data_IF_012819585834
#
_entry.id   IF_012819585834
#
_cell.length_a   1.000
_cell.length_b   1.000
_cell.length_c   1.000
_cell.angle_alpha   90.00
_cell.angle_beta   90.00
_cell.angle_gamma   90.00
#
_symmetry.space_group_name_H-M   'P 1'
#
loop_
_entity.id
_entity.type
_entity.pdbx_description
1 polymer ?
#
# COMPACT_ATOMS: atom_id res chain seq x y z
N UNK A 1 -21.92 32.66 -40.79
CA UNK A 1 -23.00 31.79 -39.97
C UNK A 1 -21.45 30.62 -40.54
N UNK A 2 -20.97 29.74 -39.53
CA UNK A 2 -20.33 28.69 -39.13
C UNK A 2 -19.83 29.04 -37.33
N UNK A 3 -20.87 28.56 -36.73
CA UNK A 3 -20.81 28.44 -35.10
C UNK A 3 -21.80 26.93 -35.19
N UNK A 4 -22.01 26.18 -34.99
CA UNK A 4 -22.60 25.06 -34.30
C UNK A 4 -21.70 23.40 -34.37
N UNK A 5 -20.77 22.98 -33.76
CA UNK A 5 -19.98 21.78 -34.20
C UNK A 5 -19.16 21.77 -32.90
N UNK A 6 -19.02 22.60 -31.79
CA UNK A 6 -17.83 22.07 -31.07
C UNK A 6 -18.68 22.15 -29.63
N UNK A 7 -20.25 21.83 -29.09
CA UNK A 7 -20.95 21.80 -28.28
C UNK A 7 -21.30 19.99 -27.76
N UNK A 8 -21.22 19.29 -28.87
CA UNK A 8 -21.88 17.94 -28.72
C UNK A 8 -20.70 16.85 -28.17
N UNK A 9 -19.77 16.86 -27.92
CA UNK A 9 -18.85 15.64 -27.84
C UNK A 9 -18.72 16.30 -26.28
N UNK A 10 -18.89 16.71 -25.23
CA UNK A 10 -19.19 16.82 -23.90
C UNK A 10 -20.03 15.82 -23.10
N UNK A 11 -20.36 14.41 -23.61
CA UNK A 11 -20.89 14.03 -23.02
C UNK A 11 -20.70 12.16 -23.18
N UNK A 12 -19.61 11.77 -23.18
CA UNK A 12 -19.27 10.35 -23.10
C UNK A 12 -20.24 10.56 -21.44
N UNK A 13 -21.40 9.84 -20.88
CA UNK A 13 -22.15 9.76 -19.71
C UNK A 13 -20.94 8.78 -19.31
N UNK A 14 -21.00 9.12 -17.62
CA UNK A 14 -20.36 8.61 -16.38
C UNK A 14 -21.37 7.38 -16.65
N UNK A 15 -20.75 6.01 -17.10
CA UNK A 15 -21.23 4.82 -17.19
C UNK A 15 -21.61 4.68 -15.89
N UNK A 16 -23.56 4.52 -15.47
CA UNK A 16 -24.49 4.74 -14.61
C UNK A 16 -24.32 3.77 -13.95
N UNK A 17 -24.19 3.49 -12.45
CA UNK A 17 -23.57 2.71 -11.54
C UNK A 17 -24.69 1.91 -11.51
N UNK A 18 -24.23 0.54 -11.17
CA UNK A 18 -25.60 -0.48 -10.76
C UNK A 18 -25.87 0.19 -9.29
N UNK A 19 -27.16 -0.56 -9.76
CA UNK A 19 -28.13 0.80 -7.93
C UNK A 19 -27.62 0.42 -6.88
N UNK A 20 -27.63 -1.27 -6.84
CA UNK A 20 -26.84 -1.80 -5.37
C UNK A 20 -25.68 -1.33 -5.34
N UNK A 21 -24.73 -1.03 -6.48
CA UNK A 21 -23.52 -0.16 -6.06
C UNK A 21 -23.55 0.81 -5.35
N UNK A 22 -24.77 1.88 -6.17
CA UNK A 22 -24.87 3.31 -5.49
C UNK A 22 -25.96 3.16 -4.00
N UNK A 23 -26.47 2.10 -4.05
CA UNK A 23 -27.45 2.23 -2.74
C UNK A 23 -26.14 1.68 -1.49
N UNK A 24 -24.99 1.07 -1.80
CA UNK A 24 -24.35 0.65 -0.89
C UNK A 24 -23.10 1.77 -0.81
N UNK A 25 -22.89 2.47 -1.43
CA UNK A 25 -21.89 4.01 -1.49
C UNK A 25 -22.85 4.38 -0.71
N UNK A 26 -23.99 4.74 -0.79
CA UNK A 26 -24.79 5.66 0.00
C UNK A 26 -24.67 5.30 1.70
N UNK A 27 -25.12 4.09 1.80
CA UNK A 27 -25.02 3.53 3.10
C UNK A 27 -24.06 3.25 3.85
N UNK A 28 -22.87 3.67 2.87
CA UNK A 28 -21.38 3.94 4.13
C UNK A 28 -21.32 5.41 4.28
N UNK A 29 -21.54 6.61 3.16
CA UNK A 29 -21.85 8.28 3.72
C UNK A 29 -22.32 8.35 4.11
N UNK A 30 -24.18 7.83 4.73
CA UNK A 30 -24.73 7.76 5.81
C UNK A 30 -23.89 7.33 7.74
N UNK A 31 -23.76 6.22 7.41
CA UNK A 31 -23.14 5.71 8.16
C UNK A 31 -21.32 5.82 9.03
N UNK A 32 -21.11 5.86 8.28
CA UNK A 32 -19.68 6.17 8.13
C UNK A 32 -19.28 8.06 8.09
N UNK A 33 -20.22 8.88 8.39
CA UNK A 33 -19.80 10.27 8.01
C UNK A 33 -18.84 10.89 8.75
N UNK A 34 -18.38 10.13 9.79
CA UNK A 34 -17.12 10.86 10.80
C UNK A 34 -15.99 10.30 9.79
N UNK A 35 -15.60 9.33 9.29
CA UNK A 35 -14.33 8.18 8.52
C UNK A 35 -14.04 8.81 7.12
N UNK A 36 -13.99 10.05 7.10
CA UNK A 36 -13.79 10.22 5.54
C UNK A 36 -12.87 9.68 4.59
N UNK A 37 -12.13 9.30 5.34
CA UNK A 37 -10.79 8.16 4.22
C UNK A 37 -11.17 6.50 3.76
N UNK A 38 -12.47 6.28 5.33
CA UNK A 38 -12.75 5.00 4.89
C UNK A 38 -14.08 5.07 3.77
N UNK A 39 -14.61 6.30 3.94
CA UNK A 39 -15.81 6.61 2.78
C UNK A 39 -15.17 6.74 1.38
N UNK A 40 -14.14 7.34 1.01
CA UNK A 40 -13.65 7.52 0.10
C UNK A 40 -13.08 6.29 -0.64
N UNK A 41 -12.56 5.61 0.01
CA UNK A 41 -11.85 4.00 -0.50
C UNK A 41 -12.68 3.39 -0.92
N UNK A 42 -14.18 3.32 0.07
CA UNK A 42 -14.96 2.50 -0.03
C UNK A 42 -15.98 2.92 -1.83
N UNK A 43 -16.01 4.05 -1.80
CA UNK A 43 -16.53 5.12 -3.19
C UNK A 43 -15.77 4.70 -4.12
N UNK A 44 -14.05 4.66 -4.16
CA UNK A 44 -13.28 4.27 -5.26
C UNK A 44 -13.46 2.88 -5.66
N UNK A 45 -13.43 1.55 -4.27
CA UNK A 45 -13.20 0.75 -4.99
C UNK A 45 -14.51 0.09 -5.78
N UNK A 46 -15.89 0.32 -4.86
CA UNK A 46 -17.48 -0.14 -5.29
C UNK A 46 -17.44 0.31 -6.79
N UNK A 47 -17.05 1.58 -6.74
CA UNK A 47 -17.46 2.42 -8.32
C UNK A 47 -17.05 1.72 -9.97
N UNK A 48 -15.93 0.80 -9.17
CA UNK A 48 -15.46 -0.20 -10.03
C UNK A 48 -16.40 -1.44 -10.41
N UNK A 49 -16.84 -1.89 -9.02
CA UNK A 49 -17.75 -3.06 -9.54
C UNK A 49 -19.28 -3.17 -10.35
N UNK A 50 -19.49 -2.43 -10.61
CA UNK A 50 -20.83 -2.40 -11.45
C UNK A 50 -20.90 -3.02 -12.71
N UNK A 51 -19.64 -3.28 -13.46
CA UNK A 51 -19.77 -4.73 -14.58
C UNK A 51 -20.00 -5.56 -13.58
N UNK A 52 -19.67 -6.16 -12.52
CA UNK A 52 -19.15 -7.21 -12.08
C UNK A 52 -20.53 -7.68 -11.43
N UNK A 53 -21.82 -6.50 -10.89
CA UNK A 53 -22.55 -6.90 -10.36
C UNK A 53 -23.74 -7.23 -11.11
N UNK A 54 -23.80 -6.38 -12.21
CA UNK A 54 -24.51 -6.80 -13.24
C UNK A 54 -24.57 -8.16 -13.94
N UNK A 55 -23.26 -8.80 -14.02
CA UNK A 55 -23.44 -10.05 -14.09
C UNK A 55 -23.83 -11.27 -13.09
N UNK A 56 -23.75 -10.93 -11.71
CA UNK A 56 -23.87 -11.75 -10.82
C UNK A 56 -25.06 -10.75 -10.16
N UNK A 57 -26.07 -11.10 -10.20
CA UNK A 57 -27.44 -11.27 -9.26
C UNK A 57 -27.26 -11.63 -7.97
N UNK A 58 -26.58 -12.85 -8.13
CA UNK A 58 -27.02 -13.49 -6.24
C UNK A 58 -25.64 -13.15 -5.62
N UNK A 59 -24.65 -12.17 -5.96
CA UNK A 59 -24.04 -11.16 -5.07
C UNK A 59 -24.89 -10.17 -3.84
N UNK A 60 -26.30 -9.79 -5.04
CA UNK A 60 -27.02 -9.07 -4.18
C UNK A 60 -28.31 -9.47 -3.54
N UNK A 61 -28.51 -10.86 -3.98
CA UNK A 61 -29.30 -11.45 -3.21
C UNK A 61 -28.64 -12.01 -1.78
N UNK A 62 -27.74 -12.21 -1.52
CA UNK A 62 -26.56 -12.69 -0.78
C UNK A 62 -26.37 -10.99 0.26
N UNK A 63 -26.75 -9.82 -0.04
CA UNK A 63 -26.03 -8.66 0.68
C UNK A 63 -24.78 -8.73 0.24
N UNK A 64 -23.90 -9.09 -0.21
CA UNK A 64 -22.43 -9.29 -0.19
C UNK A 64 -21.46 -7.94 -0.04
N UNK A 65 -22.36 -6.51 -0.52
CA UNK A 65 -21.15 -5.70 -0.45
C UNK A 65 -21.24 -4.74 0.65
N UNK A 66 -23.09 -4.61 1.61
CA UNK A 66 -22.68 -4.47 2.61
C UNK A 66 -21.83 -5.45 3.00
N UNK A 67 -21.92 -6.69 3.79
CA UNK A 67 -21.25 -7.56 4.38
C UNK A 67 -19.79 -7.13 3.56
N UNK A 68 -19.26 -6.89 2.57
CA UNK A 68 -18.17 -6.46 2.66
C UNK A 68 -17.09 -5.35 2.97
N UNK A 69 -18.16 -4.29 2.88
CA UNK A 69 -17.94 -2.86 3.56
C UNK A 69 -17.76 -2.63 5.04
N UNK A 70 -18.80 -3.63 5.78
CA UNK A 70 -18.29 -4.02 7.17
C UNK A 70 -17.11 -4.78 7.95
N UNK A 71 -16.66 -4.34 8.62
CA UNK A 71 -15.50 -5.68 9.38
C UNK A 71 -16.07 -6.12 10.20
N UNK A 72 -15.50 -7.84 9.80
CA UNK A 72 -15.95 -9.04 11.02
C UNK A 72 -15.88 -8.50 11.93
N UNK A 73 -14.72 -7.93 12.71
CA UNK A 73 -14.75 -7.45 14.10
C UNK A 73 -13.90 -6.09 13.94
N UNK A 74 -13.94 -5.21 15.04
CA UNK A 74 -13.27 -4.39 15.40
C UNK A 74 -13.03 -3.88 17.06
N UNK A 75 -11.12 -3.98 17.42
CA UNK A 75 -10.96 -4.52 19.06
C UNK A 75 -10.69 -2.80 18.99
N UNK A 76 -11.04 -2.10 20.27
CA UNK A 76 -10.23 -1.09 20.78
C UNK A 76 -10.38 -0.87 22.05
N UNK A 77 -9.03 -0.79 22.63
CA UNK A 77 -8.33 -1.19 23.69
C UNK A 77 -7.63 0.03 24.72
N UNK A 78 -7.48 0.01 25.77
CA UNK A 78 -6.53 1.38 26.18
C UNK A 78 -5.27 0.68 26.54
N UNK A 79 -4.41 1.24 26.25
CA UNK A 79 -2.36 0.88 26.35
C UNK A 79 -2.02 2.16 27.72
N UNK A 80 -1.97 1.91 28.44
CA UNK A 80 -1.17 2.16 29.67
C UNK A 80 0.33 2.02 29.22
N UNK A 81 1.19 3.27 30.05
CA UNK A 81 2.90 3.20 29.47
C UNK A 81 2.75 4.02 30.12
N UNK A 82 4.60 4.14 31.21
CA UNK A 82 5.22 4.91 31.72
C UNK A 82 6.35 5.15 31.40
N UNK A 83 6.79 6.55 30.79
CA UNK A 83 8.03 7.03 30.51
C UNK A 83 9.06 7.38 31.02
N UNK A 84 10.01 7.89 30.58
CA UNK A 84 11.71 7.80 31.23
C UNK A 84 11.51 8.59 32.50
N UNK A 85 10.59 9.23 32.78
CA UNK A 85 10.29 10.07 34.44
C UNK A 85 9.02 9.81 35.07
N UNK A 86 8.93 8.49 34.62
CA UNK A 86 7.90 7.78 35.58
C UNK A 86 6.74 7.92 35.52
N UNK A 87 6.10 9.44 34.74
CA UNK A 87 4.65 9.60 34.26
C UNK A 87 3.93 8.67 33.68
N UNK A 88 2.78 8.72 33.77
CA UNK A 88 1.30 7.78 33.55
C UNK A 88 1.10 8.45 32.38
N UNK A 89 1.00 7.43 31.13
CA UNK A 89 0.58 7.47 29.46
C UNK A 89 -0.53 6.57 28.94
N UNK A 90 -1.41 7.73 28.67
CA UNK A 90 -3.20 6.51 28.37
C UNK A 90 -2.83 6.71 26.88
N UNK A 91 -2.82 6.07 25.91
CA UNK A 91 -3.02 5.67 24.56
C UNK A 91 -4.29 4.64 24.19
N UNK A 92 -5.12 4.83 22.62
CA UNK A 92 -5.76 3.90 22.92
C UNK A 92 -5.31 3.08 21.18
N UNK A 93 -5.36 1.70 21.38
CA UNK A 93 -4.96 0.44 20.29
C UNK A 93 -6.57 -0.01 20.00
N UNK A 94 -5.93 -0.12 18.53
CA UNK A 94 -6.89 -0.73 17.79
C UNK A 94 -6.79 -1.81 16.88
N UNK A 95 -7.54 -3.38 16.46
CA UNK A 95 -7.01 -4.21 15.86
C UNK A 95 -8.52 -4.19 15.28
N UNK A 96 -8.60 -4.39 13.51
CA UNK A 96 -9.75 -4.62 12.83
C UNK A 96 -9.05 -6.04 12.25
N UNK A 97 -10.18 -6.48 12.31
CA UNK A 97 -10.12 -8.04 11.65
C UNK A 97 -11.21 -7.76 10.72
N UNK A 98 -10.95 -7.39 9.26
CA UNK A 98 -11.77 -6.97 8.24
C UNK A 98 -12.83 -7.82 7.44
N UNK A 99 -12.27 -8.65 6.75
CA UNK A 99 -12.44 -9.86 6.47
C UNK A 99 -11.50 -11.19 6.68
N UNK A 100 -11.96 -12.21 6.58
CA UNK A 100 -11.23 -13.70 7.02
C UNK A 100 -11.42 -14.69 5.92
N UNK A 101 -12.39 -14.54 5.05
CA UNK A 101 -12.67 -15.47 3.88
C UNK A 101 -11.88 -16.08 3.17
N UNK A 102 -10.81 -15.62 3.26
CA UNK A 102 -9.73 -15.95 2.20
C UNK A 102 -7.99 -16.33 3.06
N UNK A 103 -8.34 -16.37 3.95
CA UNK A 103 -7.28 -16.69 5.35
C UNK A 103 -7.25 -15.39 6.62
N UNK A 104 -6.35 -16.09 7.42
CA UNK A 104 -6.26 -15.47 8.49
C UNK A 104 -5.98 -13.77 8.23
N UNK A 105 -6.49 -13.16 8.87
CA UNK A 105 -6.48 -11.69 8.59
C UNK A 105 -4.81 -11.18 8.86
N UNK A 106 -4.70 -10.25 7.73
CA UNK A 106 -3.79 -9.89 7.18
C UNK A 106 -3.57 -8.25 7.83
N UNK A 107 -2.64 -7.56 8.26
CA UNK A 107 -2.45 -6.34 7.96
C UNK A 107 -1.19 -5.64 9.12
N UNK A 108 -0.88 -4.84 8.59
CA UNK A 108 0.16 -3.55 9.38
C UNK A 108 -0.20 -2.98 10.86
N UNK A 109 0.25 -2.80 12.01
CA UNK A 109 0.18 -1.53 12.91
C UNK A 109 1.10 -0.26 12.58
N UNK A 110 -0.03 0.72 12.43
CA UNK A 110 0.47 1.99 12.79
C UNK A 110 0.21 2.94 13.77
N UNK A 111 1.69 3.09 14.20
CA UNK A 111 1.81 4.20 15.63
C UNK A 111 2.11 6.00 14.99
N UNK A 112 1.11 6.68 15.36
CA UNK A 112 1.04 7.96 15.13
C UNK A 112 -0.54 8.33 15.30
N UNK A 113 0.05 9.84 15.42
CA UNK A 113 -0.99 10.75 16.69
C UNK A 113 -2.11 10.80 15.93
N UNK A 114 -2.25 10.80 14.71
CA UNK A 114 -3.74 10.79 13.92
C UNK A 114 -4.60 9.30 13.58
N UNK A 115 -3.66 8.55 14.28
CA UNK A 115 -4.48 6.98 14.32
C UNK A 115 -6.10 7.18 15.30
N UNK A 116 -7.46 7.12 14.29
CA UNK A 116 -8.63 6.65 14.94
C UNK A 116 -9.45 5.16 14.08
N UNK A 117 -10.38 5.13 14.32
CA UNK A 117 -11.02 3.73 13.74
C UNK A 117 -10.95 4.26 12.36
N UNK A 118 -11.30 5.47 11.54
CA UNK A 118 -11.82 5.60 9.78
C UNK A 118 -10.51 4.86 9.56
N UNK A 119 -9.19 5.72 10.03
CA UNK A 119 -7.94 5.38 9.68
C UNK A 119 -7.77 3.77 9.81
N UNK A 120 -7.99 2.83 10.76
CA UNK A 120 -7.79 1.20 10.36
C UNK A 120 -8.82 0.96 9.53
N UNK A 121 -9.95 1.22 9.50
CA UNK A 121 -10.94 0.44 8.70
C UNK A 121 -10.32 1.06 7.19
N UNK A 122 -10.50 2.06 6.84
CA UNK A 122 -9.61 2.31 5.80
C UNK A 122 -8.51 1.67 5.34
N UNK A 123 -7.89 1.37 6.21
CA UNK A 123 -6.72 0.64 5.22
C UNK A 123 -6.99 -0.92 6.05
N UNK A 124 -7.57 -1.26 6.62
CA UNK A 124 -8.35 -3.28 6.79
C UNK A 124 -8.98 -2.98 5.15
N UNK A 125 -9.80 -2.27 4.74
CA UNK A 125 -10.67 -2.76 4.03
C UNK A 125 -9.45 -2.76 2.52
N UNK A 126 -8.67 -1.97 2.46
CA UNK A 126 -8.17 -1.85 1.43
C UNK A 126 -7.16 -2.97 0.78
N UNK A 127 -6.32 -3.67 2.90
CA UNK A 127 -6.03 -4.35 2.79
C UNK A 127 -6.60 -5.83 2.34
N UNK A 128 -7.75 -5.93 2.53
CA UNK A 128 -8.49 -7.00 1.86
C UNK A 128 -8.41 -7.24 0.43
N UNK A 129 -8.87 -6.21 -0.53
CA UNK A 129 -8.29 -6.42 -1.86
C UNK A 129 -7.12 -6.58 -1.91
N UNK A 130 -5.58 -5.92 -1.35
CA UNK A 130 -4.33 -6.39 -1.58
C UNK A 130 -4.31 -7.58 -1.30
N UNK A 131 -4.79 -7.79 -0.35
CA UNK A 131 -4.39 -9.52 0.01
C UNK A 131 -4.57 -10.15 -0.65
N UNK A 132 -5.85 -10.49 -1.40
CA UNK A 132 -6.46 -11.11 -2.26
C UNK A 132 -5.62 -11.51 -3.79
N UNK A 133 -5.00 -10.10 -4.08
CA UNK A 133 -4.44 -10.17 -5.23
C UNK A 133 -2.92 -11.19 -5.28
N UNK A 134 -2.39 -10.89 -4.23
CA UNK A 134 -1.12 -12.03 -4.04
C UNK A 134 -1.53 -13.21 -4.25
N UNK A 135 -2.77 -13.90 -4.32
CA UNK A 135 -3.10 -15.10 -4.52
C UNK A 135 -3.00 -16.09 -2.99
N UNK A 136 -2.27 -15.47 -2.35
CA UNK A 136 -2.10 -16.22 -1.06
C UNK A 136 -3.21 -16.61 0.08
N UNK A 137 -3.42 -17.67 0.93
CA UNK A 137 -4.44 -17.19 1.86
C UNK A 137 -4.44 -17.02 3.35
N UNK A 138 -4.22 -15.57 2.53
CA UNK A 138 -3.95 -14.28 3.41
C UNK A 138 -5.74 -13.05 3.72
N UNK A 139 -6.72 -12.95 5.14
CA UNK A 139 -7.17 -11.99 4.88
C UNK A 139 -6.72 -10.68 4.79
N UNK A 140 -7.78 -9.63 5.08
CA UNK A 140 -7.85 -8.27 5.23
C UNK A 140 -7.98 -7.74 7.27
N UNK A 141 -6.72 -7.50 7.63
CA UNK A 141 -6.64 -7.04 8.58
C UNK A 141 -5.62 -5.47 8.71
N UNK A 142 -6.09 -5.04 9.43
CA UNK A 142 -5.04 -3.76 10.29
C UNK A 142 -5.25 -3.02 11.70
N UNK A 143 -4.03 -2.82 12.02
CA UNK A 143 -4.30 -2.21 13.70
C UNK A 143 -3.16 -0.85 14.04
N UNK A 144 -3.50 -0.44 15.17
CA UNK A 144 -2.64 0.58 15.58
C UNK A 144 -2.80 1.32 16.59
N UNK A 145 -2.56 2.46 16.97
CA UNK A 145 -2.23 3.26 18.23
C UNK A 145 -2.05 4.48 18.04
N UNK A 146 -2.63 6.30 18.59
CA UNK A 146 -2.93 7.34 18.25
C UNK A 146 -1.70 7.70 18.77
N UNK A 147 -0.22 6.50 19.70
CA UNK A 147 0.95 6.38 19.62
C UNK A 147 1.66 6.92 18.53
N UNK A 148 2.76 7.94 19.31
CA UNK A 148 3.88 8.33 18.31
C UNK A 148 5.52 7.97 19.17
N UNK A 149 5.87 7.12 18.02
CA UNK A 149 7.20 6.79 18.61
C UNK A 149 8.06 7.74 18.38
N UNK A 150 8.07 9.17 17.41
CA UNK A 150 8.74 10.12 17.12
C UNK A 150 9.64 10.61 18.81
N UNK A 151 10.57 11.04 18.66
CA UNK A 151 10.82 11.94 19.79
C UNK A 151 11.12 11.02 21.25
N UNK A 152 10.53 9.72 21.54
CA UNK A 152 10.49 8.50 22.37
C UNK A 152 11.45 7.89 22.24
N UNK A 153 12.53 7.19 23.89
CA UNK A 153 13.40 6.75 23.82
C UNK A 153 13.49 5.21 23.49
N UNK A 154 14.03 4.64 23.46
CA UNK A 154 14.26 3.02 23.07
C UNK A 154 13.34 2.22 24.32
N UNK A 155 13.54 2.93 25.18
CA UNK A 155 12.94 2.16 26.74
C UNK A 155 11.28 2.49 26.44
N UNK A 156 10.91 3.65 26.35
CA UNK A 156 9.63 4.06 25.96
C UNK A 156 8.76 3.67 25.09
N UNK A 157 9.63 3.09 24.06
CA UNK A 157 8.83 2.39 22.75
C UNK A 157 8.62 1.06 23.48
N UNK A 158 9.69 0.64 24.04
CA UNK A 158 9.68 -0.89 24.42
C UNK A 158 8.11 -1.29 25.29
N UNK A 159 8.10 -0.21 26.34
CA UNK A 159 7.07 -0.44 27.29
C UNK A 159 5.72 -0.52 27.00
N UNK A 160 5.85 0.82 25.85
CA UNK A 160 3.92 0.89 25.02
C UNK A 160 4.09 -0.61 24.54
N UNK A 161 5.21 -0.66 23.27
CA UNK A 161 5.08 -2.23 22.65
C UNK A 161 4.81 -3.30 23.07
N UNK A 162 5.01 -3.12 24.58
CA UNK A 162 4.94 -4.26 25.80
C UNK A 162 2.94 -4.21 26.00
N UNK A 163 2.58 -3.03 26.62
CA UNK A 163 1.39 -3.05 27.17
C UNK A 163 0.63 -2.78 25.38
N UNK A 164 0.55 -2.67 24.44
CA UNK A 164 0.15 -3.07 23.86
C UNK A 164 -0.34 -4.26 23.14
N UNK A 165 0.61 -4.53 23.51
CA UNK A 165 0.68 -7.02 22.89
C UNK A 165 0.17 -7.25 24.20
N UNK A 166 0.29 -7.23 25.67
CA UNK A 166 -0.32 -7.70 26.42
C UNK A 166 -2.00 -7.37 26.63
N UNK A 167 -2.86 -6.09 25.97
CA UNK A 167 -3.81 -6.27 25.57
C UNK A 167 -4.60 -6.67 24.20
N UNK A 168 -3.76 -6.87 23.25
CA UNK A 168 -3.92 -7.56 22.13
C UNK A 168 -3.84 -9.52 21.71
N UNK A 169 -2.71 -9.95 22.69
CA UNK A 169 -2.27 -11.01 22.29
C UNK A 169 -3.21 -12.09 21.92
N UNK A 170 -4.18 -12.32 22.78
CA UNK A 170 -5.50 -12.91 23.05
C UNK A 170 -6.09 -12.85 21.49
N UNK A 171 -5.96 -12.14 20.58
CA UNK A 171 -6.80 -11.53 19.32
C UNK A 171 -6.18 -12.43 18.29
N UNK A 172 -5.19 -12.46 18.42
CA UNK A 172 -4.14 -12.78 17.02
C UNK A 172 -3.26 -14.06 17.86
N UNK A 173 -2.74 -14.45 16.07
CA UNK A 173 -2.06 -16.08 16.37
C UNK A 173 -1.87 -16.30 14.68
N UNK A 174 -0.60 -17.01 14.56
CA UNK A 174 -0.15 -17.82 13.21
C UNK A 174 -1.47 -18.03 12.22
N UNK A 175 -2.64 -18.44 12.91
CA UNK A 175 -3.89 -19.27 12.25
C UNK A 175 -5.13 -18.41 12.29
N UNK A 176 -5.33 -16.72 12.95
CA UNK A 176 -6.44 -16.34 13.53
C UNK A 176 -5.84 -15.09 12.94
N UNK A 177 -4.88 -14.11 12.95
CA UNK A 177 -4.21 -12.82 12.64
C UNK A 177 -2.81 -12.85 13.05
N UNK A 178 -2.86 -11.89 11.99
CA UNK A 178 -1.12 -11.91 11.71
C UNK A 178 -0.60 -10.34 11.32
N UNK A 179 -0.03 -9.48 12.58
CA UNK A 179 0.17 -8.02 12.08
C UNK A 179 1.34 -7.99 11.75
N UNK A 180 1.56 -7.05 11.18
CA UNK A 180 2.86 -6.21 10.66
C UNK A 180 3.68 -5.03 10.99
N UNK A 181 4.60 -4.64 10.50
CA UNK A 181 4.97 -3.39 10.07
C UNK A 181 3.93 -2.67 9.49
N UNK A 182 3.96 -1.53 10.13
CA UNK A 182 3.67 -0.45 9.35
C UNK A 182 4.49 1.40 9.28
N UNK A 183 3.97 2.61 9.30
CA UNK A 183 4.17 3.29 9.60
C UNK A 183 4.40 3.60 11.34
N UNK A 184 5.82 4.23 11.51
CA UNK A 184 6.05 4.04 13.04
C UNK A 184 6.43 2.94 14.07
N UNK A 185 6.04 1.62 13.08
CA UNK A 185 6.62 0.36 13.41
C UNK A 185 7.47 -0.30 12.39
N UNK A 186 8.36 -0.35 13.02
CA UNK A 186 9.89 -0.89 12.40
C UNK A 186 9.79 -2.63 12.96
N UNK A 187 11.30 -3.16 12.51
CA UNK A 187 11.77 -4.23 12.85
C UNK A 187 12.08 -4.17 14.42
N UNK A 188 12.33 -2.72 15.07
CA UNK A 188 12.72 -2.57 16.49
C UNK A 188 11.28 -3.04 17.12
N UNK A 189 10.19 -2.15 16.85
CA UNK A 189 8.81 -2.29 17.30
C UNK A 189 7.90 -3.81 17.63
N UNK A 190 8.58 -4.30 16.19
CA UNK A 190 8.20 -5.93 15.82
C UNK A 190 8.83 -6.85 16.96
N UNK A 191 10.02 -6.24 17.06
CA UNK A 191 10.58 -7.36 18.05
C UNK A 191 10.52 -6.71 19.51
N UNK A 192 9.64 -5.98 20.02
CA UNK A 192 9.23 -5.68 21.12
C UNK A 192 8.32 -6.10 21.24
N UNK A 193 7.16 -6.38 20.48
CA UNK A 193 5.77 -6.64 20.09
C UNK A 193 6.19 -8.60 20.51
N UNK A 194 7.14 -8.85 19.30
CA UNK A 194 7.16 -10.38 19.52
C UNK A 194 7.45 -10.72 20.87
N UNK A 195 8.58 -10.25 21.49
CA UNK A 195 9.36 -10.64 22.65
C UNK A 195 8.45 -10.62 23.85
N UNK A 196 7.62 -9.70 23.64
CA UNK A 196 5.80 -9.75 25.07
C UNK A 196 5.21 -10.51 24.40
N UNK A 197 4.69 -10.77 23.17
CA UNK A 197 3.58 -11.92 22.74
C UNK A 197 4.36 -13.25 23.04
N UNK A 198 5.75 -13.74 23.14
CA UNK A 198 6.17 -14.58 23.23
C UNK A 198 6.43 -15.07 25.47
N UNK A 199 6.66 -14.05 26.03
CA UNK A 199 6.10 -14.29 27.55
C UNK A 199 5.12 -14.19 27.89
N UNK A 200 4.12 -14.00 27.38
CA UNK A 200 2.57 -14.23 27.94
C UNK A 200 2.04 -15.52 27.36
N UNK A 201 2.63 -15.97 25.63
CA UNK A 201 2.16 -17.35 25.81
C UNK A 201 2.71 -18.41 25.76
N UNK A 202 3.89 -18.42 26.30
CA UNK A 202 5.19 -18.94 26.56
C UNK A 202 5.71 -20.53 25.84
N UNK A 203 5.12 -20.12 24.38
CA UNK A 203 5.51 -20.64 23.32
C UNK A 203 6.08 -19.92 21.97
N UNK A 204 6.82 -20.88 21.21
CA UNK A 204 7.88 -20.40 20.12
C UNK A 204 6.33 -19.87 18.74
N UNK A 205 5.63 -19.64 18.78
CA UNK A 205 4.65 -19.15 17.55
C UNK A 205 5.51 -17.90 16.86
N UNK A 206 6.19 -17.89 16.10
CA UNK A 206 7.19 -16.68 15.42
C UNK A 206 5.85 -16.97 14.13
N UNK A 207 5.70 -17.49 13.80
CA UNK A 207 4.28 -16.91 12.56
C UNK A 207 3.50 -15.71 13.00
N UNK A 208 2.86 -15.70 14.31
CA UNK A 208 2.04 -14.25 14.59
C UNK A 208 2.72 -13.44 14.38
N UNK A 209 3.78 -12.65 14.15
CA UNK A 209 4.16 -11.41 13.31
C UNK A 209 4.62 -11.48 12.36
N UNK A 210 4.83 -10.76 11.25
CA UNK A 210 5.65 -10.14 10.35
C UNK A 210 6.30 -9.22 10.23
N UNK A 211 7.97 -8.96 9.49
CA UNK A 211 8.54 -7.98 9.21
C UNK A 211 9.70 -8.20 10.51
N UNK A 212 9.79 -9.11 11.08
CA UNK A 212 10.54 -9.78 12.20
C UNK A 212 12.33 -9.38 11.87
N UNK A 213 13.32 -9.43 12.47
CA UNK A 213 14.44 -9.82 12.41
C UNK A 213 14.81 -11.03 11.81
N UNK A 214 15.87 -11.16 11.15
CA UNK A 214 16.16 -12.27 10.40
C UNK A 214 16.78 -13.88 11.66
N UNK A 215 17.40 -12.92 12.82
CA UNK A 215 17.76 -13.83 13.86
C UNK A 215 16.28 -14.68 14.94
N UNK A 216 15.11 -14.45 14.56
CA UNK A 216 14.25 -14.95 15.00
C UNK A 216 12.63 -15.33 14.47
N UNK A 217 13.47 -15.23 12.51
CA UNK A 217 12.34 -15.94 12.11
C UNK A 217 11.77 -15.13 10.78
N UNK A 218 12.57 -13.84 10.66
CA UNK A 218 12.14 -12.93 9.40
C UNK A 218 12.53 -13.85 8.10
N UNK A 219 11.89 -12.54 7.18
CA UNK A 219 12.62 -13.07 5.86
C UNK A 219 13.36 -12.00 5.35
N UNK A 220 14.53 -12.71 4.64
CA UNK A 220 14.88 -11.79 3.75
C UNK A 220 14.42 -10.55 2.64
N UNK A 221 15.11 -10.20 2.50
CA UNK A 221 14.34 -8.73 1.28
C UNK A 221 12.94 -8.40 1.61
N UNK A 222 12.45 -8.85 2.85
CA UNK A 222 11.39 -8.05 3.31
C UNK A 222 11.43 -6.77 3.73
N UNK A 223 12.17 -5.60 3.97
CA UNK A 223 12.56 -4.79 3.95
C UNK A 223 12.33 -3.95 2.65
N UNK A 224 12.92 -4.32 1.75
CA UNK A 224 13.07 -4.03 -0.19
C UNK A 224 11.60 -3.97 -0.78
N UNK A 225 10.84 -5.27 -0.11
CA UNK A 225 9.83 -6.18 -1.31
C UNK A 225 8.87 -5.23 -1.50
N UNK A 226 8.43 -3.97 -1.09
CA UNK A 226 7.47 -3.42 -1.79
C UNK A 226 7.59 -2.30 -2.41
N UNK A 227 8.99 -1.65 -2.72
CA UNK A 227 9.34 -1.12 -4.24
C UNK A 227 10.33 -2.14 -4.80
N UNK A 228 10.83 -3.05 -4.42
CA UNK A 228 11.28 -4.25 -5.54
C UNK A 228 9.82 -4.68 -6.26
N UNK A 229 8.55 -5.11 -5.62
CA UNK A 229 7.50 -5.85 -6.02
C UNK A 229 7.10 -4.58 -7.14
N UNK A 230 6.69 -3.16 -6.50
CA UNK A 230 6.45 -1.97 -7.62
C UNK A 230 7.40 -1.87 -8.97
N UNK A 231 8.48 -2.14 -8.85
CA UNK A 231 9.74 -2.07 -10.11
C UNK A 231 9.08 -3.32 -10.79
N UNK A 232 8.87 -4.65 -10.09
CA UNK A 232 8.40 -6.20 -11.00
C UNK A 232 6.97 -5.35 -11.64
N UNK A 233 6.11 -5.12 -11.11
CA UNK A 233 4.69 -4.67 -11.41
C UNK A 233 5.03 -3.79 -12.84
N UNK A 234 5.95 -2.26 -12.51
CA UNK A 234 6.19 -1.93 -14.03
C UNK A 234 6.44 -2.72 -14.90
N UNK A 235 7.48 -3.36 -15.14
CA UNK A 235 7.85 -4.43 -15.69
C UNK A 235 7.04 -4.57 -16.55
N UNK A 236 6.35 -5.63 -16.04
CA UNK A 236 4.76 -6.14 -17.12
C UNK A 236 3.98 -5.25 -17.55
N UNK A 237 3.86 -3.95 -16.71
CA UNK A 237 3.29 -2.83 -17.69
C UNK A 237 4.08 -2.48 -19.10
N UNK A 238 5.41 -2.22 -18.43
CA UNK A 238 5.85 -1.94 -19.85
C UNK A 238 5.51 -3.19 -21.09
N UNK A 239 6.17 -4.40 -20.44
CA UNK A 239 6.35 -5.56 -21.13
C UNK A 239 5.05 -5.45 -22.63
N UNK A 240 4.03 -5.05 -21.59
CA UNK A 240 2.71 -5.03 -22.29
C UNK A 240 2.50 -3.99 -23.25
N UNK A 241 3.03 -3.08 -22.65
CA UNK A 241 2.96 -1.97 -24.14
C UNK A 241 4.54 -2.54 -25.33
N UNK A 242 4.68 -3.24 -24.96
CA UNK A 242 6.11 -3.98 -26.13
C UNK A 242 7.25 -2.35 -25.60
N UNK A 243 7.28 -2.37 -24.72
CA UNK A 243 8.49 -1.29 -24.02
C UNK A 243 9.43 -1.96 -22.81
N UNK A 244 10.72 -1.71 -22.75
CA UNK A 244 11.48 -1.88 -21.40
C UNK A 244 11.73 -0.83 -20.13
N UNK A 245 12.20 -2.00 -19.50
CA UNK A 245 12.46 -0.55 -18.23
C UNK A 245 13.97 0.01 -18.41
N UNK A 246 15.23 -0.90 -18.97
CA UNK A 246 16.18 -0.50 -18.97
C UNK A 246 16.43 1.01 -19.63
N UNK A 247 17.25 2.06 -19.32
CA UNK A 247 17.53 3.31 -19.91
C UNK A 247 16.06 4.11 -18.89
N UNK A 248 15.24 3.70 -18.73
CA UNK A 248 13.96 4.68 -18.28
C UNK A 248 14.25 5.55 -16.88
N UNK A 249 13.75 6.72 -17.18
CA UNK A 249 14.29 7.68 -16.16
C UNK A 249 13.00 7.86 -15.39
N UNK A 250 13.18 7.55 -13.77
CA UNK A 250 11.98 7.40 -12.88
C UNK A 250 12.01 8.86 -12.35
N UNK A 251 10.58 9.12 -11.89
CA UNK A 251 10.58 10.35 -10.51
C UNK A 251 9.85 9.72 -9.60
N UNK A 252 10.16 9.99 -8.37
CA UNK A 252 9.41 9.37 -7.05
C UNK A 252 9.10 10.32 -6.28
N UNK A 253 7.86 10.24 -5.23
CA UNK A 253 7.58 11.00 -4.16
C UNK A 253 8.27 9.62 -2.75
N UNK A 254 9.36 10.35 -1.66
CA UNK A 254 9.54 9.40 -0.88
C UNK A 254 11.04 8.77 -1.16
N UNK A 255 11.90 8.95 0.15
CA UNK A 255 13.33 7.91 -0.11
C UNK A 255 13.46 6.81 1.33
N UNK A 256 11.85 6.63 2.04
CA UNK A 256 12.04 5.76 3.01
C UNK A 256 12.03 4.46 2.60
N UNK A 257 11.96 3.19 3.01
CA UNK A 257 12.32 1.65 2.62
C UNK A 257 11.82 1.46 0.78
N UNK A 258 10.50 1.84 0.66
CA UNK A 258 9.94 2.01 -0.68
C UNK A 258 10.67 2.67 -1.28
N UNK A 259 10.74 3.91 -1.75
CA UNK A 259 11.60 4.63 -2.32
C UNK A 259 12.38 4.06 -2.72
N UNK A 260 13.59 3.90 -1.48
CA UNK A 260 15.02 2.84 -1.40
C UNK A 260 15.20 1.88 -2.18
N UNK A 261 13.58 0.78 -1.74
CA UNK A 261 13.88 -0.37 -2.73
C UNK A 261 13.78 -0.25 -4.06
N UNK A 262 12.54 1.04 -4.70
CA UNK A 262 12.49 1.13 -6.11
C UNK A 262 13.59 1.88 -6.57
N UNK A 263 14.16 2.14 -5.70
CA UNK A 263 15.78 2.83 -6.30
C UNK A 263 17.03 1.82 -6.89
N UNK A 264 17.03 0.79 -6.01
CA UNK A 264 17.94 -0.22 -5.67
C UNK A 264 17.42 -1.05 -6.91
N UNK A 265 16.17 -1.67 -7.19
CA UNK A 265 15.55 -2.54 -8.04
C UNK A 265 15.55 -1.83 -9.60
N UNK A 266 15.52 -0.81 -9.46
CA UNK A 266 15.82 0.40 -10.79
C UNK A 266 17.27 0.03 -11.23
N UNK A 267 18.06 0.11 -10.50
CA UNK A 267 19.29 0.49 -10.78
C UNK A 267 19.74 -1.27 -11.16
N UNK A 268 19.71 -1.83 -10.40
CA UNK A 268 19.71 -3.48 -11.00
C UNK A 268 19.06 -3.69 -12.77
N UNK A 269 18.13 -2.81 -13.03
CA UNK A 269 17.57 -3.39 -14.21
C UNK A 269 17.96 -2.00 -14.91
N UNK A 270 18.31 -1.73 -15.11
CA UNK A 270 19.04 -0.71 -15.86
C UNK A 270 18.61 0.68 -15.81
N UNK A 271 17.48 0.74 -15.06
CA UNK A 271 16.46 2.39 -15.09
C UNK A 271 17.15 3.29 -14.33
N UNK A 272 17.31 4.46 -14.38
CA UNK A 272 17.84 5.37 -13.70
C UNK A 272 16.52 6.58 -12.86
N UNK A 273 16.43 6.32 -11.22
CA UNK A 273 15.69 6.96 -10.39
C UNK A 273 16.56 8.59 -10.41
N UNK A 274 15.86 9.82 -11.37
CA UNK A 274 16.66 10.80 -11.67
C UNK A 274 16.27 11.92 -10.81
N UNK A 275 14.73 12.07 -10.17
CA UNK A 275 14.38 12.53 -8.88
C UNK A 275 13.76 11.91 -8.29
N UNK A 276 13.79 12.77 -6.71
CA UNK A 276 13.05 11.88 -5.45
C UNK A 276 12.94 12.92 -4.78
N UNK A 277 12.06 12.70 -4.22
CA UNK A 277 11.22 13.65 -3.21
C UNK A 277 10.94 13.16 -1.79
N UNK A 278 11.23 14.50 -0.75
CA UNK A 278 11.13 14.26 0.48
C UNK A 278 10.22 15.52 1.05
N UNK A 279 10.05 16.08 2.65
CA UNK A 279 9.38 16.61 3.17
C UNK A 279 9.86 18.31 2.32
N UNK A 280 11.23 18.24 2.20
CA UNK A 280 11.55 19.75 1.96
C UNK A 280 11.91 20.29 0.87
N UNK A 281 11.39 19.19 0.08
CA UNK A 281 11.49 19.68 -1.67
C UNK A 281 11.88 18.51 -1.99
N UNK A 282 12.94 18.58 -3.44
CA UNK A 282 12.95 17.19 -4.39
C UNK A 282 15.05 17.41 -4.26
N UNK A 283 15.28 16.32 -4.95
CA UNK A 283 16.23 16.19 -5.48
C UNK A 283 16.31 15.98 -6.91
N UNK A 284 17.06 16.53 -7.93
CA UNK A 284 16.69 16.26 -9.34
C UNK A 284 18.66 15.79 -10.02
N UNK A 285 19.36 14.69 -9.44
CA UNK A 285 20.78 13.65 -10.26
C UNK A 285 20.46 13.45 -11.73
N UNK A 286 20.58 14.02 -12.54
CA UNK A 286 20.69 14.00 -13.89
C UNK A 286 21.45 12.39 -14.05
N UNK A 287 22.44 11.94 -13.95
CA UNK A 287 23.05 10.82 -13.75
C UNK A 287 21.73 9.37 -12.90
N UNK A 288 21.27 10.08 -12.26
CA UNK A 288 20.28 8.88 -11.20
C UNK A 288 20.81 8.59 -9.84
N UNK A 289 20.29 7.71 -9.15
CA UNK A 289 20.63 6.88 -8.15
C UNK A 289 20.94 5.68 -9.10
N UNK A 290 22.21 5.26 -9.15
CA UNK A 290 23.09 4.47 -10.40
C UNK A 290 24.16 3.47 -9.80
N UNK A 291 24.62 4.03 -8.90
CA UNK A 291 25.92 3.58 -7.83
C UNK A 291 25.56 3.09 -6.03
N UNK A 292 25.76 1.95 -5.47
CA UNK A 292 25.98 1.85 -4.07
C UNK A 292 26.30 2.49 -3.42
N UNK A 293 27.38 3.62 -3.93
CA UNK A 293 27.84 4.71 -2.73
C UNK A 293 26.18 5.43 -2.80
N UNK A 294 25.53 5.87 -3.70
CA UNK A 294 24.26 6.94 -3.99
C UNK A 294 23.48 6.43 -3.04
N UNK A 295 23.18 5.17 -3.36
CA UNK A 295 22.35 3.97 -2.23
C UNK A 295 22.22 4.06 -0.53
N UNK A 296 23.85 3.66 -0.59
CA UNK A 296 23.90 3.75 0.71
C UNK A 296 23.93 4.86 1.55
N UNK A 297 24.60 6.36 0.81
CA UNK A 297 24.27 7.65 1.23
C UNK A 297 23.05 7.91 1.62
N UNK A 298 21.68 7.32 0.74
CA UNK A 298 20.45 7.70 1.04
C UNK A 298 19.69 7.06 2.28
N UNK A 299 20.66 6.00 2.59
CA UNK A 299 20.30 5.25 4.40
C UNK A 299 20.78 5.59 5.13
N UNK A 300 22.01 6.64 5.19
CA UNK A 300 22.92 7.32 5.75
C UNK A 300 22.07 8.74 6.36
N UNK A 301 22.08 8.77 4.98
CA UNK A 301 21.08 10.46 5.61
C UNK A 301 19.66 10.52 5.82
N UNK A 302 18.72 9.39 5.95
CA UNK A 302 17.35 9.04 6.37
C UNK A 302 17.79 8.56 8.23
N UNK A 303 18.74 7.51 8.23
CA UNK A 303 19.46 7.46 9.19
C UNK A 303 19.38 9.05 10.61
N UNK A 304 19.78 9.45 10.15
CA UNK A 304 20.56 11.09 10.41
C UNK A 304 19.03 11.86 10.52
N UNK A 305 18.44 12.19 9.54
CA UNK A 305 17.63 13.05 9.45
C UNK A 305 16.44 12.48 8.34
N UNK A 306 15.46 12.22 8.70
CA UNK A 306 14.14 11.72 7.82
C UNK A 306 13.86 12.49 6.85
N UNK A 307 13.58 13.81 7.91
CA UNK A 307 12.63 14.65 7.31
C UNK A 307 13.12 15.99 5.69
N UNK A 308 15.02 15.16 5.42
CA UNK A 308 15.82 16.38 4.96
C UNK A 308 16.10 15.37 3.52
N UNK A 309 16.08 15.86 2.56
CA UNK A 309 16.78 14.91 0.99
C UNK A 309 18.09 15.89 0.99
N UNK A 310 17.81 17.14 0.93
CA UNK A 310 18.90 18.88 0.63
C UNK A 310 20.18 17.45 1.09
N UNK A 311 20.75 16.98 1.99
CA UNK A 311 22.18 16.58 1.90
C UNK A 311 22.91 15.84 1.00
N UNK A 312 22.02 15.11 -0.02
CA UNK A 312 22.31 14.48 -1.14
C UNK A 312 22.69 15.02 -1.86
N UNK A 313 22.08 16.59 -2.32
CA UNK A 313 22.80 17.60 -3.48
C UNK A 313 24.02 17.91 -3.20
N UNK A 314 24.12 18.08 -1.44
CA UNK A 314 26.03 18.32 -1.03
C UNK A 314 27.20 17.53 -1.24
N UNK A 315 26.28 16.01 -0.81
CA UNK A 315 27.69 15.23 -1.18
C UNK A 315 27.54 14.67 -2.84
N UNK A 316 26.83 14.67 -3.31
CA UNK A 316 27.08 14.47 -5.40
C UNK A 316 26.85 16.12 -5.58
N UNK A 317 27.24 16.83 -6.15
CA UNK A 317 27.69 18.06 -6.91
C UNK A 317 26.76 18.08 -8.12
N UNK A 318 26.57 17.47 -8.49
CA UNK A 318 25.65 17.07 -9.72
C UNK A 318 24.61 17.47 -10.02
N UNK A 319 23.81 16.95 -8.36
CA UNK A 319 22.58 16.31 -8.25
C UNK A 319 22.43 17.91 -8.13
N UNK A 320 21.11 18.49 -8.11
CA UNK A 320 20.59 20.03 -7.62
C UNK A 320 19.30 19.43 -6.73
N UNK A 321 19.02 20.31 -5.34
CA UNK A 321 18.15 20.31 -4.57
C UNK A 321 17.25 21.60 -4.93
N UNK A 322 16.12 21.18 -5.16
CA UNK A 322 14.70 22.33 -4.75
C UNK A 322 13.96 21.81 -3.76
N UNK A 323 13.84 23.19 -3.15
CA UNK A 323 13.18 23.51 -2.02
C UNK A 323 11.83 23.68 -1.85
N UNK A 324 11.31 22.99 -1.10
CA UNK A 324 9.72 23.38 -1.08
C UNK A 324 8.35 23.02 -1.94
N UNK A 325 9.13 22.18 -2.71
CA UNK A 325 8.23 21.56 -3.92
C UNK A 325 8.29 20.33 -3.95
N UNK A 326 7.27 20.05 -4.85
CA UNK A 326 7.46 18.56 -5.45
C UNK A 326 7.65 18.43 -6.77
N UNK A 327 8.65 17.06 -7.19
CA UNK A 327 8.95 16.53 -8.61
C UNK A 327 8.15 16.33 -9.58
N UNK A 328 6.58 16.45 -8.98
CA UNK A 328 5.08 16.47 -10.14
C UNK A 328 5.57 17.29 -11.27
N UNK A 329 5.11 16.98 -11.87
CA UNK A 329 5.33 17.62 -13.72
C UNK A 329 6.62 18.45 -14.47
N UNK A 330 7.87 17.69 -13.47
CA UNK A 330 9.01 17.60 -14.40
C UNK A 330 8.88 17.18 -16.07
N UNK A 331 9.77 17.68 -16.58
CA UNK A 331 10.10 17.20 -17.72
C UNK A 331 11.22 16.40 -17.88
N UNK A 332 11.41 15.36 -18.41
CA UNK A 332 13.08 14.19 -18.64
C UNK A 332 12.58 13.54 -17.72
N UNK A 333 11.45 12.47 -17.84
CA UNK A 333 10.96 11.71 -16.80
C UNK A 333 10.43 10.74 -18.13
N UNK A 334 10.53 9.38 -17.87
CA UNK A 334 9.24 8.60 -18.41
C UNK A 334 8.29 7.59 -17.64
N UNK A 335 8.30 7.73 -16.58
CA UNK A 335 7.63 6.72 -15.10
C UNK A 335 7.78 8.03 -13.57
N UNK A 336 6.55 7.92 -13.37
CA UNK A 336 6.11 8.89 -12.38
C UNK A 336 5.87 7.51 -10.84
N UNK A 337 6.26 7.79 -9.91
CA UNK A 337 6.16 6.39 -8.77
C UNK A 337 5.80 7.20 -7.75
N UNK A 338 4.26 7.91 -7.19
CA UNK A 338 4.16 8.34 -5.75
C UNK A 338 4.43 7.23 -4.84
N UNK A 339 5.76 7.41 -3.81
CA UNK A 339 5.58 6.27 -2.99
C UNK A 339 6.19 6.69 -1.72
N UNK A 340 5.23 8.11 -1.15
CA UNK A 340 5.78 8.51 0.10
C UNK A 340 4.66 8.46 0.98
N UNK A 341 3.60 9.56 0.74
CA UNK A 341 2.03 9.71 1.67
C UNK A 341 0.93 9.24 1.17
N UNK A 342 -0.28 8.97 1.87
CA UNK A 342 -1.78 9.76 1.17
C UNK A 342 -2.00 10.53 0.66
N UNK A 343 -2.58 10.79 -0.43
CA UNK A 343 -2.96 12.42 -0.87
C UNK A 343 -1.62 13.01 -1.21
N UNK A 344 -0.82 12.33 -1.87
CA UNK A 344 0.31 13.09 -2.33
C UNK A 344 0.41 14.18 -3.32
N UNK A 345 -0.48 13.56 -4.68
CA UNK A 345 -0.68 13.69 -5.49
C UNK A 345 -2.25 14.39 -5.61
N UNK A 346 -2.59 15.51 -5.79
CA UNK A 346 -3.83 16.79 -6.02
C UNK A 346 -4.31 16.38 -7.75
N UNK A 347 -5.58 16.98 -7.58
CA UNK A 347 -5.91 17.66 -8.98
C UNK A 347 -5.03 18.56 -9.67
N UNK A 348 -4.34 19.39 -8.97
CA UNK A 348 -3.27 20.35 -9.64
C UNK A 348 -1.84 19.77 -9.94
N UNK A 349 -1.77 19.12 -8.98
CA UNK A 349 -0.17 18.06 -9.30
C UNK A 349 -0.83 17.17 -10.73
N UNK A 350 -1.83 16.29 -10.87
CA UNK A 350 -2.56 15.69 -11.90
C UNK A 350 -2.05 16.14 -13.09
N UNK A 351 -3.35 17.32 -12.96
CA UNK A 351 -2.84 18.34 -14.24
C UNK A 351 -1.27 18.37 -15.22
N UNK A 352 -0.47 18.63 -13.86
CA UNK A 352 0.89 18.85 -14.26
C UNK A 352 1.57 17.74 -14.77
N UNK A 353 1.57 16.31 -13.99
CA UNK A 353 2.03 15.33 -14.87
C UNK A 353 1.02 14.78 -16.09
N UNK A 354 0.05 15.42 -16.09
CA UNK A 354 -0.49 15.19 -18.19
C UNK A 354 0.20 15.49 -18.44
N UNK A 355 0.29 17.08 -18.40
CA UNK A 355 1.08 18.30 -19.10
C UNK A 355 2.48 17.82 -19.64
N UNK A 356 3.15 16.83 -18.44
CA UNK A 356 4.60 16.74 -18.86
C UNK A 356 4.55 15.94 -20.28
N UNK A 357 3.55 14.90 -20.57
CA UNK A 357 3.94 13.64 -21.22
C UNK A 357 3.85 12.71 -21.03
N UNK A 358 4.09 12.40 -19.57
CA UNK A 358 4.40 11.00 -19.31
C UNK A 358 3.64 10.07 -19.61
N UNK A 359 3.82 9.07 -20.31
CA UNK A 359 2.99 8.01 -20.51
C UNK A 359 2.33 6.78 -18.43
N UNK A 360 3.35 6.71 -18.36
CA UNK A 360 3.30 6.11 -17.35
C UNK A 360 3.53 6.70 -15.72
N UNK A 361 2.27 6.04 -14.43
CA UNK A 361 1.67 6.83 -13.60
C UNK A 361 1.39 5.50 -12.88
N UNK A 362 2.49 5.33 -12.27
CA UNK A 362 2.68 3.72 -11.22
C UNK A 362 2.46 4.14 -9.76
N UNK A 363 1.28 3.87 -9.35
CA UNK A 363 1.25 4.38 -7.98
C UNK A 363 1.79 3.22 -6.64
N UNK A 364 2.47 3.56 -5.82
CA UNK A 364 3.24 2.96 -4.84
C UNK A 364 2.32 2.92 -3.31
N UNK A 365 2.88 4.08 -3.02
CA UNK A 365 1.91 4.36 -1.41
C UNK A 365 0.62 4.24 -1.51
N UNK A 366 0.04 3.77 -0.52
CA UNK A 366 -1.39 3.58 -0.22
C UNK A 366 -2.07 5.03 -0.63
N UNK A 367 -3.02 5.08 -1.65
CA UNK A 367 -4.17 5.98 -1.85
C UNK A 367 -2.96 6.98 -2.21
N UNK A 368 -1.83 7.24 -2.95
CA UNK A 368 -1.22 8.25 -2.95
C UNK A 368 -2.26 9.67 -3.58
N UNK A 369 -2.98 9.79 -4.65
CA UNK A 369 -3.94 10.26 -5.64
C UNK A 369 -5.21 10.37 -4.89
N UNK A 370 -5.69 11.59 -5.20
CA UNK A 370 -6.97 11.80 -4.76
C UNK A 370 -8.11 11.53 -5.99
N UNK A 371 -9.01 11.02 -5.47
CA UNK A 371 -10.09 10.18 -6.02
C UNK A 371 -10.42 11.58 -7.65
N UNK A 372 -10.42 12.23 -7.41
CA UNK A 372 -10.35 13.52 -8.58
C UNK A 372 -9.38 13.35 -9.78
N UNK A 373 -8.33 13.67 -8.73
CA UNK A 373 -7.10 13.53 -9.71
C UNK A 373 -6.87 12.09 -10.43
N UNK A 374 -6.95 10.94 -9.83
CA UNK A 374 -7.08 9.75 -10.24
C UNK A 374 -8.19 9.56 -11.68
N UNK A 375 -9.04 9.44 -11.33
CA UNK A 375 -10.12 9.51 -12.12
C UNK A 375 -9.74 10.52 -13.89
N UNK A 376 -8.64 12.10 -13.17
CA UNK A 376 -8.63 12.70 -13.80
C UNK A 376 -7.62 11.92 -15.28
N UNK A 377 -6.32 11.51 -14.52
CA UNK A 377 -5.38 10.66 -15.27
C UNK A 377 -5.66 9.46 -15.71
N UNK A 378 -6.60 8.99 -15.11
CA UNK A 378 -7.36 7.73 -16.18
C UNK A 378 -8.03 8.14 -17.84
N UNK A 379 -8.53 9.32 -17.71
CA UNK A 379 -9.23 9.57 -18.69
C UNK A 379 -8.14 10.30 -19.73
N UNK A 380 -6.11 10.32 -19.54
CA UNK A 380 -5.76 10.56 -20.32
C UNK A 380 -5.58 9.43 -21.19
N UNK A 381 -5.54 9.88 -22.60
CA UNK A 381 -5.57 9.09 -23.91
C UNK A 381 -4.29 8.12 -23.87
N UNK A 382 -3.14 8.18 -23.52
CA UNK A 382 -1.57 8.38 -23.56
C UNK A 382 -1.22 7.68 -22.42
N UNK A 383 -1.85 8.09 -21.26
CA UNK A 383 -1.10 7.63 -19.69
C UNK A 383 -1.67 5.77 -19.74
N UNK A 384 -1.07 5.43 -19.00
CA UNK A 384 -1.71 4.20 -18.15
C UNK A 384 -1.04 4.21 -16.61
N UNK A 385 -2.26 4.39 -15.77
CA UNK A 385 -2.01 4.36 -14.33
C UNK A 385 -2.16 2.25 -13.66
N UNK A 386 -1.64 2.50 -12.90
CA UNK A 386 -1.41 0.93 -12.04
C UNK A 386 -1.69 1.24 -10.88
N UNK A 387 -2.52 0.83 -10.40
CA UNK A 387 -3.13 1.09 -8.87
C UNK A 387 -1.92 0.70 -7.85
N UNK A 388 -2.42 1.17 -6.78
CA UNK A 388 -1.81 1.33 -5.68
C UNK A 388 -1.48 -0.38 -4.60
N UNK A 389 -3.01 -0.76 -4.73
CA UNK A 389 -3.11 -2.23 -4.00
C UNK A 389 -2.42 -3.18 -4.81
N UNK A 390 -2.48 -3.20 -6.10
CA UNK A 390 -2.01 -4.25 -7.13
C UNK A 390 -0.01 -3.55 -7.16
N UNK A 391 0.18 -2.77 -7.23
CA UNK A 391 1.27 -1.96 -7.04
C UNK A 391 2.47 -2.52 -5.83
N UNK A 392 1.90 -2.44 -4.72
CA UNK A 392 2.59 -2.26 -3.65
C UNK A 392 2.02 -3.68 -2.56
N UNK A 393 1.29 -4.71 -3.43
CA UNK A 393 1.21 -5.78 -2.53
C UNK A 393 2.70 -6.44 -2.42
N UNK A 394 3.99 -6.45 -3.22
CA UNK A 394 4.92 -6.79 -2.89
C UNK A 394 5.60 -7.25 -1.04
N UNK A 395 5.48 -5.89 -0.66
CA UNK A 395 5.46 -6.26 0.86
C UNK A 395 4.97 -7.00 1.40
N UNK A 396 3.32 -6.79 1.43
CA UNK A 396 2.25 -7.98 2.07
C UNK A 396 2.71 -9.88 1.67
N UNK A 397 2.94 -9.68 0.32
CA UNK A 397 3.55 -10.94 -0.39
C UNK A 397 4.36 -11.51 0.41
N UNK A 398 5.73 -10.47 0.38
CA UNK A 398 7.05 -11.18 1.20
C UNK A 398 5.99 -11.54 2.67
N UNK A 399 5.36 -10.91 3.19
CA UNK A 399 5.09 -11.10 4.27
C UNK A 399 4.46 -12.39 4.54
N UNK A 400 3.34 -12.68 3.41
CA UNK A 400 2.60 -14.35 3.69
C UNK A 400 4.33 -15.44 3.02
N UNK A 401 4.85 -15.01 1.95
CA UNK A 401 6.30 -16.08 2.52
C UNK A 401 6.45 -16.14 3.80
N UNK A 402 6.93 -14.96 4.59
CA UNK A 402 7.14 -14.60 5.89
C UNK A 402 6.61 -15.94 6.74
N UNK A 403 5.62 -15.92 6.60
CA UNK A 403 4.48 -16.62 7.27
C UNK A 403 4.81 -18.54 7.26
N UNK A 404 4.93 -18.93 5.50
CA UNK A 404 4.98 -19.63 5.14
C UNK A 404 6.46 -20.52 5.91
N UNK A 405 7.85 -19.35 5.60
CA UNK A 405 8.63 -19.87 6.26
C UNK A 405 8.87 -20.53 7.20
N UNK A 406 7.63 -19.78 8.10
CA UNK A 406 7.63 -19.68 9.93
C UNK A 406 7.29 -21.17 10.06
N UNK A 407 5.78 -20.98 8.89
CA UNK A 407 5.26 -22.97 9.42
C UNK A 407 5.64 -23.93 8.78
N UNK A 408 6.47 -23.64 8.06
CA UNK A 408 7.89 -24.68 7.70
C UNK A 408 8.80 -24.94 8.40
N UNK A 409 9.15 -23.96 9.58
CA UNK A 409 10.12 -23.68 10.24
C UNK A 409 11.87 -23.56 9.06
N UNK A 410 11.59 -22.77 7.78
CA UNK A 410 13.17 -22.95 7.15
C UNK A 410 13.02 -21.96 6.82
N UNK A 411 14.78 -21.58 6.71
CA UNK A 411 14.55 -20.27 5.69
C UNK A 411 14.90 -20.00 4.72
N UNK A 412 14.72 -19.48 3.51
CA UNK A 412 14.44 -19.12 2.44
C UNK A 412 15.71 -17.99 2.26
N UNK A 413 16.86 -18.71 0.86
CA UNK A 413 17.70 -17.23 0.42
C UNK A 413 16.98 -15.90 -0.08
N UNK A 414 17.40 -14.80 -0.46
CA UNK A 414 17.35 -14.27 -1.10
C UNK A 414 16.80 -14.19 -2.38
N UNK A 415 17.79 -15.00 -3.09
CA UNK A 415 17.43 -14.89 -4.65
C UNK A 415 16.04 -16.20 -4.53
N UNK A 416 15.43 -17.08 -3.84
CA UNK A 416 14.18 -17.62 -3.59
C UNK A 416 12.71 -16.93 -3.07
N UNK A 417 13.44 -16.02 -2.27
CA UNK A 417 12.60 -14.53 -1.77
C UNK A 417 12.21 -13.83 -2.74
N UNK A 418 13.06 -13.16 -3.79
CA UNK A 418 13.04 -12.85 -5.24
C UNK A 418 12.21 -13.02 -6.11
N UNK A 419 13.13 -14.73 -6.63
CA UNK A 419 12.03 -15.11 -7.55
C UNK A 419 10.50 -15.15 -6.87
N UNK A 420 9.60 -15.48 -6.22
CA UNK A 420 8.58 -15.84 -5.63
C UNK A 420 8.34 -13.95 -6.10
N UNK A 421 8.53 -13.01 -5.32
CA UNK A 421 8.01 -12.04 -5.45
C UNK A 421 8.30 -11.40 -6.62
N UNK A 422 9.13 -11.55 -7.48
CA UNK A 422 9.10 -11.26 -9.23
C UNK A 422 7.74 -12.01 -9.83
N UNK A 423 7.01 -13.16 -9.84
CA UNK A 423 6.31 -14.63 -10.08
C UNK A 423 5.10 -13.50 -9.29
N UNK A 424 4.92 -13.53 -8.56
CA UNK A 424 3.77 -12.40 -7.19
C UNK A 424 3.25 -11.40 -8.45
N UNK A 425 4.46 -10.79 -8.11
CA UNK A 425 3.74 -9.18 -9.02
C UNK A 425 4.04 -9.48 -10.50
N UNK A 426 3.67 -10.13 -11.20
CA UNK A 426 3.77 -10.70 -12.57
C UNK A 426 2.12 -11.69 -12.42
N UNK A 427 1.97 -12.49 -11.97
CA UNK A 427 0.36 -12.73 -11.38
C UNK A 427 -0.50 -11.74 -11.19
N UNK A 428 0.30 -10.59 -10.23
CA UNK A 428 -1.05 -9.54 -10.01
C UNK A 428 -1.51 -8.38 -11.10
N UNK A 429 -0.13 -8.33 -11.78
CA UNK A 429 -0.80 -7.42 -13.12
C UNK A 429 -1.08 -8.35 -14.40
N UNK A 430 -1.55 -9.42 -14.56
CA UNK A 430 -1.62 -10.53 -15.42
C UNK A 430 -3.61 -10.68 -14.67
N UNK A 431 -3.64 -10.71 -13.66
CA UNK A 431 -5.13 -11.07 -13.16
C UNK A 431 -5.59 -9.39 -13.28
N UNK A 432 -5.36 -8.67 -12.72
CA UNK A 432 -5.52 -7.22 -13.16
C UNK A 432 -5.55 -6.65 -14.22
N UNK A 433 -5.14 -7.37 -15.18
CA UNK A 433 -5.32 -6.96 -17.27
C UNK A 433 -6.27 -7.13 -17.30
N UNK A 434 -6.21 -9.15 -17.20
CA UNK A 434 -7.19 -9.81 -17.63
C UNK A 434 -8.93 -9.48 -17.43
N UNK A 435 -9.01 -9.34 -16.01
CA UNK A 435 -10.36 -8.83 -15.15
C UNK A 435 -10.53 -7.48 -15.70
N UNK A 436 -9.87 -6.36 -15.97
CA UNK A 436 -10.28 -5.39 -16.91
C UNK A 436 -11.07 -5.89 -18.39
N UNK A 437 -10.21 -6.83 -19.09
CA UNK A 437 -10.71 -7.18 -20.35
C UNK A 437 -11.92 -7.58 -20.41
N UNK A 438 -12.36 -9.04 -19.46
CA UNK A 438 -13.02 -9.62 -19.34
C UNK A 438 -14.54 -9.03 -19.19
N UNK A 439 -14.22 -7.58 -18.26
CA UNK A 439 -14.88 -6.82 -17.98
C UNK A 439 -15.65 -5.87 -19.04
N UNK A 440 -15.13 -5.77 -20.07
CA UNK A 440 -15.23 -4.53 -21.37
C UNK A 440 -14.32 -3.35 -20.85
N UNK A 441 -13.51 -3.39 -19.92
CA UNK A 441 -12.62 -2.01 -19.27
C UNK A 441 -11.18 -2.17 -20.17
N UNK A 442 -11.17 -2.74 -21.14
CA UNK A 442 -9.92 -2.73 -21.82
C UNK A 442 -8.68 -3.04 -20.98
N UNK A 443 -7.46 -2.37 -20.94
CA UNK A 443 -6.31 -2.05 -19.86
C UNK A 443 -6.38 -0.94 -18.54
N UNK A 444 -7.73 -1.18 -18.27
CA UNK A 444 -7.81 -0.13 -17.07
C UNK A 444 -7.71 -0.84 -15.72
N UNK A 445 -5.89 -1.25 -15.27
CA UNK A 445 -5.46 -1.68 -14.30
C UNK A 445 -6.23 -1.29 -12.93
N UNK A 446 -6.68 0.14 -12.90
CA UNK A 446 -7.13 0.46 -11.35
C UNK A 446 -8.43 -0.27 -11.31
N UNK A 447 -9.61 -0.43 -12.17
CA UNK A 447 -10.51 -1.11 -12.52
C UNK A 447 -10.60 -2.45 -12.34
N UNK A 448 -9.25 -3.11 -13.03
CA UNK A 448 -9.16 -4.87 -13.08
C UNK A 448 -8.71 -5.03 -11.69
N UNK A 449 -7.98 -4.45 -11.17
CA UNK A 449 -6.91 -4.76 -9.64
C UNK A 449 -8.31 -5.03 -8.62
N UNK A 450 -9.50 -3.79 -8.91
CA UNK A 450 -10.17 -3.82 -7.93
C UNK A 450 -11.25 -5.08 -7.65
N UNK A 451 -11.92 -5.00 -9.29
CA UNK A 451 -12.72 -6.16 -9.66
C UNK A 451 -12.20 -7.91 -9.30
N UNK A 452 -10.24 -7.87 -9.89
CA UNK A 452 -9.86 -9.27 -9.31
C UNK A 452 -9.59 -9.95 -7.72
N UNK A 453 -9.65 -8.72 -7.28
CA UNK A 453 -9.10 -8.61 -5.67
C UNK A 453 -10.94 -9.20 -5.17
N UNK A 454 -12.29 -8.51 -5.69
CA UNK A 454 -13.34 -8.19 -5.24
C UNK A 454 -13.66 -10.05 -5.59
N UNK A 455 -13.67 -10.27 -6.58
CA UNK A 455 -13.92 -12.10 -7.15
C UNK A 455 -13.67 -12.94 -6.23
N UNK A 456 -12.10 -13.03 -5.83
CA UNK A 456 -11.74 -14.07 -4.95
C UNK A 456 -12.56 -14.16 -3.92
N UNK A 457 -12.57 -12.78 -3.22
CA UNK A 457 -13.04 -12.87 -1.88
C UNK A 457 -14.53 -13.03 -1.76
N UNK A 458 -15.09 -12.41 -2.71
CA UNK A 458 -16.81 -12.33 -2.83
C UNK A 458 -17.26 -14.18 -3.17
N UNK A 459 -16.21 -14.56 -3.82
CA UNK A 459 -16.66 -16.46 -4.69
C UNK A 459 -16.64 -17.21 -3.08
N UNK A 460 -15.71 -16.58 -2.30
CA UNK A 460 -15.12 -17.26 -1.11
C UNK A 460 -16.03 -16.71 0.26
N UNK A 461 -16.56 -15.90 0.04
CA UNK A 461 -17.77 -15.25 1.49
C UNK A 461 -19.05 -16.26 1.00
N UNK A 462 -19.39 -16.15 -0.99
CA UNK A 462 -20.46 -17.05 -0.87
C UNK A 462 -20.51 -18.55 -0.53
N UNK A 463 -19.43 -19.50 -1.29
CA UNK A 463 -18.90 -20.41 -0.59
C UNK A 463 -19.37 -21.12 0.47
N UNK A 464 -18.38 -20.34 1.76
CA UNK A 464 -18.90 -20.22 3.16
C UNK A 464 -20.07 -19.88 3.49
N UNK A 465 -20.53 -19.18 3.29
CA UNK A 465 -22.64 -19.07 3.92
C UNK A 465 -22.55 -17.84 4.38
N UNK A 466 -23.42 -17.54 5.47
CA UNK A 466 -24.21 -16.41 5.99
C UNK A 466 -23.05 -16.35 7.21
N UNK A 467 -21.75 -16.00 7.58
CA UNK A 467 -21.32 -16.24 8.54
C UNK A 467 -20.86 -14.51 9.52
#
# INVERSE_FOLDING_TARGET
MISTGWTERKTKMAKKLNKYVEDTIAYVREKHASEPEFVQTVEEVLSSLSPVIDKHPEYKQADLLKRMVEPERMFTFRVVWTDDKGETHTNIGYRCQFNGAIGPYKGGLRFQKNVYPGIIKFLGFEQTFKNSLTGLPIGGGKGGSDFDPAGKSAAEVMRFCQAFMTALYRYIGPDIDVPAGDMGVGGREIGYLFGQYRRLKGVWENGVLTGKGLSYGGSRIRPEATGYGAVYYLQEVLAHEKDTIEGKRIAISGYGNVGWGIMKKAMQLGAKVTYFAGPDGYIHDPDGVNTEEKLNYILEMRAADPMHCAPYAKKFPKAKFVKGTKCWGVKDVDIYMPAATQNDVTIEWAKKIAASGVKYYIEVANMPTTNDALNFLRQQKKMIVAPSKAVNAGGVGVSALEMAQNSERLVWTADEVDAQLKKMMKTIHDESAKAAKDYGLGYDLVAGGNIAGFIKVADAMMAQGLF
#
